data_IF_214321752445
#
_entry.id   IF_214321752445
#
_cell.length_a   1.000
_cell.length_b   1.000
_cell.length_c   1.000
_cell.angle_alpha   90.00
_cell.angle_beta   90.00
_cell.angle_gamma   90.00
#
_symmetry.space_group_name_H-M   'P 1'
#
loop_
_entity.id
_entity.type
_entity.pdbx_description
1 polymer ?
#
# COMPACT_ATOMS: atom_id res chain seq x y z
N UNK A 1 10.18 30.44 2.08
CA UNK A 1 10.02 29.28 0.85
C UNK A 1 8.92 28.93 -0.01
N UNK A 2 8.67 28.88 -0.95
CA UNK A 2 7.45 28.21 -1.99
C UNK A 2 6.91 27.24 -1.04
N UNK A 3 5.80 26.89 -0.77
CA UNK A 3 5.05 25.39 -0.16
C UNK A 3 4.99 24.87 -1.18
N UNK A 4 5.53 23.68 -1.35
CA UNK A 4 5.22 22.74 -2.27
C UNK A 4 4.17 21.73 -1.92
N UNK A 5 2.44 22.32 -2.73
CA UNK A 5 1.45 21.59 -2.13
C UNK A 5 1.92 20.32 -2.75
N UNK A 6 1.91 19.49 -2.03
CA UNK A 6 1.71 17.75 -2.39
C UNK A 6 0.25 17.82 -3.39
N UNK A 7 0.22 17.21 -4.50
CA UNK A 7 -0.93 16.82 -5.33
C UNK A 7 -2.02 15.37 -4.50
N UNK A 8 -3.09 15.89 -4.16
CA UNK A 8 -3.84 14.36 -3.37
C UNK A 8 -3.47 13.25 -3.78
N UNK A 9 -2.91 12.98 -5.02
CA UNK A 9 -2.65 11.57 -5.51
C UNK A 9 -0.78 11.26 -4.69
N UNK A 10 -0.07 12.15 -5.08
CA UNK A 10 0.94 12.12 -3.92
C UNK A 10 0.89 12.15 -2.08
N UNK A 11 -0.25 12.64 -1.65
CA UNK A 11 -0.75 12.70 -0.41
C UNK A 11 -1.36 11.13 -0.32
N UNK A 12 -2.38 10.61 -1.22
CA UNK A 12 -2.87 9.41 -0.73
C UNK A 12 -1.84 8.28 -0.71
N UNK A 13 -1.03 7.84 -1.95
CA UNK A 13 -0.04 7.44 -2.21
C UNK A 13 1.17 7.59 -0.60
N UNK A 14 1.57 8.45 0.02
CA UNK A 14 1.84 8.28 0.80
C UNK A 14 1.24 7.91 2.17
N UNK A 15 0.23 7.79 2.36
CA UNK A 15 -0.64 7.60 3.49
C UNK A 15 -0.59 5.65 3.16
N UNK A 16 -1.19 5.38 1.96
CA UNK A 16 -1.19 3.94 1.62
C UNK A 16 0.46 3.29 1.95
N UNK A 17 1.17 4.14 1.88
CA UNK A 17 2.87 3.35 2.53
C UNK A 17 3.06 3.67 3.66
N UNK A 18 2.49 4.28 4.07
CA UNK A 18 2.52 4.53 6.04
C UNK A 18 1.39 3.34 6.39
N UNK A 19 0.36 3.32 5.91
CA UNK A 19 -0.88 2.06 6.55
C UNK A 19 -0.23 0.65 6.20
N UNK A 20 0.64 0.38 4.65
CA UNK A 20 1.18 -0.74 4.79
C UNK A 20 2.14 -1.14 6.02
N UNK A 21 3.14 0.04 6.06
CA UNK A 21 4.35 -0.31 6.94
C UNK A 21 3.85 -0.56 8.39
N UNK A 22 2.46 0.24 8.84
CA UNK A 22 2.44 0.16 10.21
C UNK A 22 1.59 -1.23 10.48
N UNK A 23 1.14 -1.74 9.44
CA UNK A 23 0.06 -3.03 9.75
C UNK A 23 0.78 -4.35 9.53
N UNK A 24 1.49 -4.10 8.68
CA UNK A 24 3.05 -5.36 8.34
C UNK A 24 3.54 -5.13 9.60
N UNK A 25 4.00 -4.05 10.83
CA UNK A 25 4.56 -4.29 11.83
C UNK A 25 4.09 -4.91 12.61
N UNK A 26 1.82 -3.92 12.69
CA UNK A 26 1.38 -4.90 14.12
C UNK A 26 1.01 -6.25 13.52
N UNK A 27 0.72 -6.70 12.29
CA UNK A 27 0.65 -8.11 12.39
C UNK A 27 2.48 -9.44 12.47
N UNK A 28 3.11 -9.00 12.65
CA UNK A 28 4.42 -8.95 11.92
C UNK A 28 4.76 -10.08 10.75
N UNK A 29 3.92 -9.20 9.72
CA UNK A 29 4.27 -9.65 8.18
C UNK A 29 5.72 -9.33 7.35
N UNK A 30 6.12 -10.30 7.16
CA UNK A 30 7.43 -10.17 5.95
C UNK A 30 7.43 -9.47 5.13
N UNK A 31 8.30 -8.98 4.06
CA UNK A 31 8.15 -8.55 2.95
C UNK A 31 8.23 -9.78 2.18
N UNK A 32 8.50 -11.12 2.61
CA UNK A 32 8.55 -12.61 1.96
C UNK A 32 6.67 -13.13 2.28
N UNK A 33 5.99 -12.97 3.37
CA UNK A 33 4.90 -13.33 2.97
C UNK A 33 4.05 -12.63 2.36
N UNK A 34 4.03 -10.72 2.21
CA UNK A 34 3.07 -9.96 1.40
C UNK A 34 3.49 -10.34 0.24
N UNK A 35 4.55 -10.51 -0.40
CA UNK A 35 5.14 -10.88 -1.88
C UNK A 35 4.27 -12.28 -2.27
N UNK A 36 3.86 -13.70 -1.62
CA UNK A 36 3.06 -14.67 -1.35
C UNK A 36 1.76 -14.38 -1.81
N UNK A 37 1.15 -13.37 -0.73
CA UNK A 37 -0.37 -13.29 -1.15
C UNK A 37 -0.50 -12.55 -2.32
N UNK A 38 0.49 -11.51 -2.43
CA UNK A 38 0.46 -11.01 -4.06
C UNK A 38 0.46 -11.69 -4.72
N UNK A 39 1.26 -12.82 -5.05
CA UNK A 39 1.70 -13.31 -6.06
C UNK A 39 2.98 -12.67 -6.65
N UNK A 40 3.61 -12.02 -5.85
CA UNK A 40 5.27 -11.20 -6.82
C UNK A 40 6.22 -11.94 -6.00
N UNK A 41 7.66 -11.54 -6.79
CA UNK A 41 9.03 -11.61 -5.82
C UNK A 41 8.97 -10.64 -4.36
N UNK A 42 9.76 -11.32 -3.50
CA UNK A 42 10.17 -10.11 -2.14
C UNK A 42 10.66 -9.16 -2.77
N UNK A 43 11.56 -9.04 -3.73
CA UNK A 43 12.33 -7.55 -4.11
C UNK A 43 11.35 -6.92 -4.87
N UNK A 44 10.19 -7.32 -5.95
CA UNK A 44 8.94 -6.64 -6.01
C UNK A 44 8.07 -5.85 -5.23
N UNK A 45 7.50 -6.75 -4.18
CA UNK A 45 6.96 -6.62 -3.32
C UNK A 45 7.58 -5.50 -2.27
N UNK A 46 9.12 -5.38 -1.85
CA UNK A 46 9.75 -4.17 -1.00
C UNK A 46 10.08 -3.11 -1.82
N UNK A 47 9.72 -2.88 -3.36
CA UNK A 47 10.15 -1.51 -4.33
C UNK A 47 8.80 -1.18 -4.33
N UNK A 48 7.61 -2.18 -4.36
CA UNK A 48 6.02 -1.35 -4.52
C UNK A 48 5.65 -1.04 -2.96
N UNK A 49 6.23 -1.87 -1.92
CA UNK A 49 5.71 -1.02 -0.82
C UNK A 49 6.39 0.33 -0.38
N UNK A 50 7.30 0.51 -1.45
CA UNK A 50 8.07 1.84 -1.10
C UNK A 50 7.35 2.98 -2.22
N UNK A 51 6.91 2.62 -2.97
CA UNK A 51 6.53 2.79 -4.29
C UNK A 51 4.85 2.69 -4.64
N UNK A 52 3.78 2.92 -3.43
CA UNK A 52 2.03 1.85 -3.77
C UNK A 52 1.84 2.89 -5.19
N UNK A 53 1.98 3.63 -5.97
CA UNK A 53 1.48 4.02 -7.78
C UNK A 53 1.94 2.92 -8.30
N UNK A 54 2.27 1.74 -7.78
CA UNK A 54 3.14 0.52 -9.11
C UNK A 54 1.79 -0.30 -8.56
N UNK A 55 1.50 -0.80 -7.36
CA UNK A 55 0.76 -1.77 -7.16
C UNK A 55 -0.53 -1.74 -8.07
N UNK A 56 -0.74 -2.44 -8.50
CA UNK A 56 -1.83 -3.16 -9.51
C UNK A 56 -3.34 -3.07 -9.00
N UNK A 57 -4.85 -2.68 -8.92
CA UNK A 57 -5.86 -2.91 -8.24
C UNK A 57 -5.85 -4.40 -7.91
N UNK A 58 -5.62 -5.30 -8.06
CA UNK A 58 -5.78 -7.01 -7.85
C UNK A 58 -4.81 -7.38 -6.74
N UNK A 59 -3.72 -6.73 -6.68
CA UNK A 59 -2.88 -6.71 -6.16
C UNK A 59 -2.66 -6.04 -4.57
N UNK A 60 -3.48 -4.56 -4.17
CA UNK A 60 -4.16 -3.85 -3.70
C UNK A 60 -4.98 -4.54 -2.68
N UNK A 61 -5.88 -5.31 -3.28
CA UNK A 61 -7.44 -5.91 -2.31
C UNK A 61 -6.80 -7.26 -2.12
N UNK A 62 -5.63 -7.90 -2.37
CA UNK A 62 -4.72 -9.01 -1.55
C UNK A 62 -4.45 -8.86 -0.55
N UNK A 63 -4.04 -7.76 -0.85
CA UNK A 63 -2.57 -6.93 0.43
C UNK A 63 -3.97 -6.60 1.58
N UNK A 64 -4.42 -5.38 1.12
CA UNK A 64 -5.72 -5.29 1.86
C UNK A 64 -6.22 -6.43 2.90
N UNK A 65 -6.76 -6.97 2.49
CA UNK A 65 -7.68 -8.35 3.17
C UNK A 65 -6.58 -9.21 3.92
N UNK A 66 -5.26 -9.35 3.27
CA UNK A 66 -4.22 -9.69 4.57
C UNK A 66 -4.02 -9.08 5.29
N UNK A 67 -3.80 -7.69 5.23
CA UNK A 67 -3.26 -6.85 5.94
C UNK A 67 -4.82 -5.75 7.16
N UNK A 68 -5.91 -7.38 7.17
CA UNK A 68 -7.18 -6.14 7.46
C UNK A 68 -7.63 -4.77 7.62
N UNK A 69 -7.30 -4.20 6.13
CA UNK A 69 -7.81 -2.44 6.07
C UNK A 69 -9.14 -2.95 6.08
N UNK A 70 -9.62 -1.76 6.94
CA UNK A 70 -11.48 -1.71 7.20
C UNK A 70 -11.74 -1.49 5.85
N UNK A 71 -12.87 -1.41 5.36
CA UNK A 71 -13.50 -1.46 4.05
C UNK A 71 -13.34 0.33 3.41
N UNK A 72 -13.68 1.31 4.75
CA UNK A 72 -13.30 2.64 4.06
C UNK A 72 -12.18 2.93 4.25
N UNK A 73 -11.32 2.43 4.64
CA UNK A 73 -10.11 2.57 4.10
C UNK A 73 -9.09 2.14 2.53
N UNK A 74 -10.29 1.15 2.36
CA UNK A 74 -9.67 0.04 1.38
C UNK A 74 -10.70 1.23 0.37
N UNK A 75 -11.89 1.58 0.04
CA UNK A 75 -12.67 2.60 -0.58
C UNK A 75 -11.84 3.66 -0.81
N UNK A 76 -11.21 4.09 -0.04
CA UNK A 76 -9.92 5.15 0.28
C UNK A 76 -8.63 5.48 -0.78
N UNK A 77 -8.47 4.47 -1.09
CA UNK A 77 -7.52 3.70 -1.63
C UNK A 77 -7.63 3.40 -3.18
N UNK A 78 -8.63 2.92 -3.36
CA UNK A 78 -9.14 2.27 -4.56
C UNK A 78 -10.11 3.39 -5.33
N UNK A 79 -10.64 4.27 -5.00
CA UNK A 79 -11.04 5.48 -5.90
C UNK A 79 -10.32 6.39 -6.66
N UNK A 80 -9.67 5.60 -7.66
CA UNK A 80 -9.47 6.62 -8.35
C UNK A 80 -10.77 7.88 -8.90
N UNK A 81 -11.24 8.62 -8.69
CA UNK A 81 -10.98 9.60 -9.36
C UNK A 81 -10.78 11.08 -9.55
#
# INVERSE_FOLDING_TARGET
MPVIKKSDEEIRYALMKGNILKRMEAYQVTDKQMALVTGMAEKTFAQKKNHPERFTYPEVIRLCRKLKFPDNEILEVIRQQ
#
